data_IF_367992776297
#
_entry.id   IF_367992776297
#
_cell.length_a   1.000
_cell.length_b   1.000
_cell.length_c   1.000
_cell.angle_alpha   90.00
_cell.angle_beta   90.00
_cell.angle_gamma   90.00
#
_symmetry.space_group_name_H-M   'P 1'
#
loop_
_entity.id
_entity.type
_entity.pdbx_description
1 polymer ?
#
# COMPACT_ATOMS: atom_id res chain seq x y z
N UNK A 1 -20.43 -6.90 7.71
CA UNK A 1 -20.39 -5.17 7.80
C UNK A 1 -21.29 -4.90 6.74
N UNK A 2 -22.37 -4.16 6.74
CA UNK A 2 -23.23 -3.69 5.52
C UNK A 2 -22.78 -3.15 4.71
N UNK A 3 -23.08 -3.31 3.65
CA UNK A 3 -22.76 -1.84 2.52
C UNK A 3 -22.53 -0.79 2.81
N UNK A 4 -21.92 0.31 2.60
CA UNK A 4 -21.48 1.36 2.49
C UNK A 4 -23.02 2.17 2.15
N UNK A 5 -23.33 3.15 2.42
CA UNK A 5 -24.37 3.81 2.27
C UNK A 5 -23.91 5.48 1.13
N UNK A 6 -23.05 6.01 1.69
CA UNK A 6 -22.39 6.83 0.61
C UNK A 6 -21.03 6.81 0.43
N UNK A 7 -20.72 7.26 -0.53
CA UNK A 7 -19.06 7.68 -1.52
C UNK A 7 -18.31 7.65 -0.32
N UNK A 8 -18.31 8.78 0.98
CA UNK A 8 -17.19 8.88 2.06
C UNK A 8 -17.49 7.54 2.75
N UNK A 9 -18.32 7.02 2.84
CA UNK A 9 -18.14 5.97 4.05
C UNK A 9 -17.01 4.39 3.25
N UNK A 10 -17.67 4.12 1.73
CA UNK A 10 -16.85 3.42 1.15
C UNK A 10 -15.41 4.18 0.97
N UNK A 11 -15.20 5.15 0.88
CA UNK A 11 -13.46 5.75 0.74
C UNK A 11 -12.96 5.42 2.15
N UNK A 12 -13.52 5.85 3.38
CA UNK A 12 -13.22 5.76 4.44
C UNK A 12 -13.15 4.03 4.40
N UNK A 13 -13.90 3.09 4.19
CA UNK A 13 -13.34 1.56 4.44
C UNK A 13 -12.16 1.30 3.30
N UNK A 14 -12.33 1.78 2.74
CA UNK A 14 -11.03 1.52 1.66
C UNK A 14 -9.54 2.31 2.85
N UNK A 15 -9.88 3.62 3.16
CA UNK A 15 -8.38 3.40 3.76
C UNK A 15 -8.34 2.96 4.85
N UNK A 16 -9.63 2.51 5.81
CA UNK A 16 -9.29 1.46 6.78
C UNK A 16 -8.49 0.07 6.80
N UNK A 17 -8.84 -0.65 5.42
CA UNK A 17 -8.16 -2.04 4.64
C UNK A 17 -6.89 -1.34 3.89
N UNK A 18 -6.38 0.02 3.38
CA UNK A 18 -5.12 -0.17 2.95
C UNK A 18 -3.99 0.54 4.81
N UNK A 19 -4.25 0.81 5.54
CA UNK A 19 -4.16 0.70 6.70
C UNK A 19 -3.53 -0.37 7.58
N UNK A 20 -4.36 -1.54 7.13
CA UNK A 20 -4.42 -3.07 7.75
C UNK A 20 -3.46 -4.01 6.86
N UNK A 21 -3.34 -3.21 5.64
CA UNK A 21 -2.60 -4.20 4.00
C UNK A 21 -1.02 -3.17 5.15
N UNK A 22 -1.05 -1.57 5.14
CA UNK A 22 0.51 -1.12 5.98
C UNK A 22 1.33 -2.08 6.53
N UNK A 23 0.07 -1.96 7.69
CA UNK A 23 0.65 -2.83 8.69
C UNK A 23 0.94 -4.08 8.83
N UNK A 24 0.39 -5.29 8.47
CA UNK A 24 0.74 -6.06 7.74
C UNK A 24 2.20 -6.20 6.86
N UNK A 25 2.20 -5.75 5.87
CA UNK A 25 3.81 -5.54 5.07
C UNK A 25 4.82 -4.72 6.03
N UNK A 26 4.56 -3.99 6.86
CA UNK A 26 5.50 -3.04 7.92
C UNK A 26 5.98 -4.27 8.56
N UNK A 27 5.29 -4.90 9.48
CA UNK A 27 5.87 -6.68 9.91
C UNK A 27 6.30 -7.30 9.22
N UNK A 28 5.99 -7.47 7.96
CA UNK A 28 6.94 -8.86 7.50
C UNK A 28 8.14 -8.03 6.80
N UNK A 29 8.32 -6.84 6.54
CA UNK A 29 9.45 -6.40 5.63
C UNK A 29 10.59 -5.06 7.06
N UNK A 30 9.48 -4.89 7.88
CA UNK A 30 10.36 -3.38 8.68
C UNK A 30 10.42 -2.23 7.29
N UNK A 31 11.00 -1.31 7.95
CA UNK A 31 11.42 -0.03 7.39
C UNK A 31 12.29 0.28 6.24
N UNK A 32 13.46 -0.32 6.85
CA UNK A 32 15.28 -0.55 6.49
C UNK A 32 15.30 -0.03 4.41
N UNK A 33 14.71 -0.90 3.86
CA UNK A 33 14.76 -1.02 2.54
C UNK A 33 14.01 0.65 2.08
N UNK A 34 13.23 1.27 2.61
CA UNK A 34 12.22 2.20 2.13
C UNK A 34 13.01 3.01 2.26
N UNK A 35 13.74 2.83 3.75
CA UNK A 35 14.76 4.60 4.04
C UNK A 35 16.33 4.25 3.50
N UNK A 36 16.71 3.32 3.45
CA UNK A 36 17.93 2.68 2.48
C UNK A 36 18.05 3.87 1.25
N UNK A 37 17.19 3.35 0.00
CA UNK A 37 16.58 3.81 -0.91
C UNK A 37 16.09 5.05 -1.15
N UNK A 38 14.99 5.93 -0.33
CA UNK A 38 14.02 7.10 0.18
C UNK A 38 13.29 7.00 -0.78
N UNK A 39 13.00 8.59 -1.07
CA UNK A 39 11.56 8.37 -2.08
C UNK A 39 11.75 8.33 -3.07
N UNK A 40 12.93 7.77 -4.23
CA UNK A 40 13.43 7.57 -5.35
C UNK A 40 12.49 5.91 -5.47
N UNK A 41 13.34 5.17 -4.14
CA UNK A 41 12.67 3.69 -4.62
C UNK A 41 11.33 3.44 -4.14
N UNK A 42 10.69 4.56 -3.62
CA UNK A 42 8.95 4.81 -3.42
C UNK A 42 8.69 5.04 -4.70
N UNK A 43 9.15 5.48 -5.53
CA UNK A 43 8.40 5.76 -7.08
C UNK A 43 8.81 4.69 -7.77
N UNK A 44 10.05 4.17 -7.60
CA UNK A 44 10.18 2.62 -8.16
C UNK A 44 9.17 1.33 -7.66
N UNK A 45 9.27 1.60 -7.01
CA UNK A 45 7.94 0.57 -6.49
C UNK A 45 6.68 0.45 -7.01
N UNK A 46 6.39 1.90 -6.66
CA UNK A 46 4.91 2.17 -7.36
C UNK A 46 4.95 1.78 -8.67
N UNK A 47 6.34 1.87 -10.12
CA UNK A 47 6.08 1.43 -11.01
C UNK A 47 6.41 0.30 -11.65
N UNK A 48 7.11 -0.59 -11.00
CA UNK A 48 6.71 -1.94 -10.88
C UNK A 48 5.06 -2.54 -10.54
N UNK A 49 4.45 -2.28 -9.44
CA UNK A 49 3.09 -2.44 -9.74
C UNK A 49 1.95 -1.79 -10.80
N UNK A 50 2.51 -0.37 -10.89
CA UNK A 50 1.71 0.26 -12.33
C UNK A 50 1.52 -0.82 -13.62
N UNK A 51 3.35 -1.30 -13.71
CA UNK A 51 3.82 -2.38 -14.89
C UNK A 51 3.16 -3.80 -15.31
N UNK A 52 2.89 -4.23 -13.47
CA UNK A 52 2.21 -5.50 -13.14
C UNK A 52 1.21 -5.15 -13.71
N UNK A 53 -0.09 -4.12 -13.06
CA UNK A 53 -1.25 -4.01 -13.18
C UNK A 53 -1.72 -3.66 -14.82
N UNK A 54 -1.09 -2.92 -15.87
CA UNK A 54 -1.19 -3.27 -16.83
C UNK A 54 -1.18 -4.82 -17.81
N UNK A 55 -0.02 -5.24 -17.27
CA UNK A 55 -0.23 -6.56 -17.43
C UNK A 55 -1.24 -7.29 -17.31
N UNK A 56 -1.68 -7.71 -16.27
CA UNK A 56 -3.09 -7.80 -15.75
C UNK A 56 -3.75 -7.70 -16.17
N UNK A 57 -4.57 -6.24 -16.56
CA UNK A 57 -5.22 -5.39 -17.63
C UNK A 57 -5.45 -6.08 -18.72
N UNK A 58 -4.36 -6.02 -19.56
CA UNK A 58 -4.40 -6.51 -20.83
C UNK A 58 -3.99 -8.06 -21.42
N UNK A 59 -4.16 -8.96 -20.42
CA UNK A 59 -3.73 -10.09 -20.47
C UNK A 59 -5.29 -10.52 -20.61
N UNK A 60 -5.65 -11.85 -21.41
CA UNK A 60 -7.33 -12.18 -21.29
C UNK A 60 -6.86 -13.33 -20.35
N UNK A 61 -5.75 -13.49 -19.50
CA UNK A 61 -5.59 -14.91 -18.43
C UNK A 61 -5.73 -14.75 -17.02
N UNK A 62 -6.85 -15.38 -16.50
CA UNK A 62 -6.86 -14.92 -14.86
C UNK A 62 -5.47 -15.13 -14.07
N UNK A 63 -5.11 -14.30 -13.75
CA UNK A 63 -3.95 -14.04 -12.32
C UNK A 63 -3.95 -15.20 -11.53
N UNK A 64 -2.49 -15.88 -11.50
CA UNK A 64 -2.75 -16.96 -10.81
C UNK A 64 -1.90 -16.52 -9.31
N UNK A 65 -1.12 -15.32 -8.99
CA UNK A 65 -1.01 -15.29 -7.90
C UNK A 65 -1.03 -13.82 -7.26
N UNK A 66 -1.36 -12.17 -7.64
CA UNK A 66 -1.87 -11.20 -7.90
C UNK A 66 -3.01 -11.18 -8.14
N UNK A 67 -4.54 -10.30 -8.05
CA UNK A 67 -4.99 -10.06 -8.85
C UNK A 67 -5.16 -8.40 -9.27
N UNK A 68 -6.08 -7.39 -9.87
CA UNK A 68 -5.96 -6.43 -10.07
C UNK A 68 -6.04 -5.11 -8.97
N UNK A 69 -6.63 -6.24 -8.35
CA UNK A 69 -7.17 -5.00 -6.70
C UNK A 69 -5.78 -4.71 -6.03
N UNK A 70 -5.42 -5.95 -5.61
CA UNK A 70 -4.19 -6.17 -5.20
C UNK A 70 -3.51 -4.82 -5.03
N UNK A 71 -2.95 -4.80 -6.78
CA UNK A 71 -2.03 -3.98 -7.29
C UNK A 71 -2.30 -2.59 -6.97
N UNK A 72 -3.77 -2.09 -7.04
CA UNK A 72 -4.57 -1.11 -6.58
C UNK A 72 -4.21 -0.31 -4.85
N UNK A 73 -4.69 -1.36 -4.35
CA UNK A 73 -4.35 -1.37 -3.04
C UNK A 73 -2.48 -0.81 -2.84
N UNK A 74 -1.30 -2.24 -3.45
CA UNK A 74 -0.28 -1.73 -3.33
C UNK A 74 0.53 0.15 -3.71
N UNK A 75 -0.53 0.14 -4.52
CA UNK A 75 0.27 1.65 -5.28
C UNK A 75 -0.47 2.63 -4.31
N UNK A 76 -1.39 2.40 -3.81
CA UNK A 76 -2.27 3.54 -2.79
C UNK A 76 -1.29 3.47 -1.66
N UNK A 77 -1.01 1.92 -0.79
CA UNK A 77 0.22 2.31 0.25
C UNK A 77 1.48 2.67 -0.02
N UNK A 78 1.98 2.63 -1.02
CA UNK A 78 3.15 2.90 -1.40
C UNK A 78 2.82 4.82 -1.52
N UNK A 79 2.01 5.23 -2.41
CA UNK A 79 1.59 6.41 -2.09
C UNK A 79 1.50 7.53 -0.87
N UNK A 80 0.80 6.83 0.13
CA UNK A 80 0.75 7.28 1.69
C UNK A 80 2.27 7.46 2.01
N UNK A 81 3.12 6.28 2.29
CA UNK A 81 4.51 6.02 2.48
C UNK A 81 5.32 6.96 1.98
N UNK A 82 4.98 7.69 0.77
CA UNK A 82 5.70 8.46 0.22
C UNK A 82 5.24 9.78 0.97
N UNK A 83 4.11 10.43 1.08
CA UNK A 83 3.52 10.98 1.85
C UNK A 83 3.90 11.82 3.14
N UNK A 84 3.74 10.01 4.01
CA UNK A 84 4.58 10.13 5.10
C UNK A 84 6.10 10.06 5.32
N UNK A 85 7.04 9.50 4.53
CA UNK A 85 8.40 10.13 4.03
C UNK A 85 8.49 10.99 4.05
N UNK A 86 7.71 12.30 2.91
CA UNK A 86 7.91 13.51 2.76
C UNK A 86 8.07 14.22 3.97
N UNK A 87 7.11 14.20 5.29
CA UNK A 87 7.11 14.58 6.33
C UNK A 87 7.91 14.32 7.76
N UNK A 88 8.68 13.24 7.15
CA UNK A 88 10.01 12.81 7.87
C UNK A 88 8.75 11.49 9.24
N UNK A 89 7.64 10.92 9.33
CA UNK A 89 6.96 10.20 9.43
C UNK A 89 7.70 9.03 9.77
N UNK A 90 7.41 8.91 8.56
CA UNK A 90 8.07 7.58 8.06
C UNK A 90 9.50 7.36 9.00
N UNK A 91 10.08 7.54 8.90
CA UNK A 91 11.58 7.80 9.43
C UNK A 91 11.30 7.39 11.23
N UNK A 92 10.61 8.61 11.71
CA UNK A 92 10.39 8.92 13.32
C UNK A 92 9.95 8.15 14.33
N UNK A 93 8.73 7.40 12.98
CA UNK A 93 7.78 7.14 14.14
C UNK A 93 7.86 5.11 13.92
N UNK A 94 7.27 4.85 15.02
CA UNK A 94 6.63 3.13 14.68
C UNK A 94 5.43 2.94 14.90
N UNK A 95 5.05 1.85 14.43
CA UNK A 95 3.68 1.15 14.72
C UNK A 95 3.21 1.16 16.38
N UNK A 96 2.51 1.83 16.48
CA UNK A 96 2.07 1.68 18.27
C UNK A 96 1.64 0.20 18.79
N UNK A 97 1.88 0.46 20.28
CA UNK A 97 1.90 -0.95 20.95
C UNK A 97 0.90 -2.28 20.23
N UNK A 98 0.06 -2.04 20.20
CA UNK A 98 -1.34 -2.50 19.60
C UNK A 98 -1.27 -3.41 18.85
N UNK A 99 -0.44 -2.63 17.28
CA UNK A 99 0.07 -2.93 16.17
C UNK A 99 1.15 -3.78 16.06
N UNK A 100 2.03 -4.15 17.22
CA UNK A 100 3.57 -4.67 16.90
C UNK A 100 3.03 -6.03 17.54
N UNK A 101 2.45 -6.59 17.79
CA UNK A 101 2.03 -8.28 18.02
C UNK A 101 1.23 -8.59 16.74
#
# INVERSE_FOLDING_TARGET
>A
MSPPKFLDDSFEMICKKLLEIFIKKHKDYGKENILEIGELGIAFRINEKVSRLKNLITSNKKPINENVEDSWYDIAVYAIIAMLYKKGYFQKLDLSPKNKK
#
